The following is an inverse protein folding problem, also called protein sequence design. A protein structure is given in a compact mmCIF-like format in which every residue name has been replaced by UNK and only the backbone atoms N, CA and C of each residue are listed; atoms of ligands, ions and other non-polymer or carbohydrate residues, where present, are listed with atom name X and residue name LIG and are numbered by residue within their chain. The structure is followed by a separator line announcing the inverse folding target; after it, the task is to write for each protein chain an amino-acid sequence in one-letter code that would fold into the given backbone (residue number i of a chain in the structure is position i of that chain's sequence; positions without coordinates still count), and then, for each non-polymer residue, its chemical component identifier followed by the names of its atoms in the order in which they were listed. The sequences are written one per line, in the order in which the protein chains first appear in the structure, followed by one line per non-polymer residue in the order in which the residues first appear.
data_IF_246219743814
#
_entry.id   IF_246219743814
#
_cell.length_a   1.000
_cell.length_b   1.000
_cell.length_c   1.000
_cell.angle_alpha   90.00
_cell.angle_beta   90.00
_cell.angle_gamma   90.00
#
_symmetry.space_group_name_H-M   'P 1'
#
loop_
_entity.id
_entity.type
_entity.pdbx_description
1 polymer ?
#
# COMPACT_ATOMS: atom_id res chain seq x y z
N UNK A 1 -20.69 -32.19 20.36
CA UNK A 1 -21.04 -30.62 18.99
C UNK A 1 -19.67 -29.96 19.72
N UNK A 2 -19.19 -29.38 18.44
CA UNK A 2 -18.41 -28.73 17.73
C UNK A 2 -18.47 -27.28 18.33
N UNK A 3 -16.77 -27.36 18.73
CA UNK A 3 -16.64 -25.88 19.49
C UNK A 3 -15.19 -25.25 18.54
N UNK A 4 -15.37 -24.31 17.82
CA UNK A 4 -14.62 -23.33 17.98
C UNK A 4 -13.32 -23.30 17.20
N UNK A 5 -13.40 -23.12 15.89
CA UNK A 5 -12.00 -23.17 15.09
C UNK A 5 -11.79 -21.10 15.10
N UNK A 6 -11.01 -21.16 15.78
CA UNK A 6 -10.66 -19.69 16.33
C UNK A 6 -9.78 -19.66 14.81
N UNK A 7 -10.54 -19.19 13.91
CA UNK A 7 -9.88 -18.08 12.72
C UNK A 7 -8.22 -17.57 13.14
N UNK A 8 -7.38 -17.93 12.93
CA UNK A 8 -5.93 -16.83 13.26
C UNK A 8 -5.95 -15.86 12.50
N UNK A 9 -6.66 -14.77 12.40
CA UNK A 9 -6.80 -13.44 11.64
C UNK A 9 -4.92 -13.19 11.59
N UNK A 10 -5.37 -13.23 10.08
CA UNK A 10 -3.80 -13.45 9.76
C UNK A 10 -2.99 -11.64 10.17
N UNK A 11 -2.52 -11.45 11.33
CA UNK A 11 -1.73 -10.34 11.64
C UNK A 11 -1.27 -9.80 10.49
N UNK A 12 -1.41 -8.80 9.95
CA UNK A 12 -0.96 -8.06 8.74
C UNK A 12 0.57 -7.29 9.72
N UNK A 13 1.64 -7.74 9.08
CA UNK A 13 2.46 -7.42 9.64
C UNK A 13 3.10 -5.87 9.23
N UNK A 14 2.50 -5.14 9.74
CA UNK A 14 2.58 -3.50 8.95
C UNK A 14 4.34 -3.26 9.79
N UNK A 15 5.11 -3.22 9.43
CA UNK A 15 6.19 -2.28 9.38
C UNK A 15 6.56 -1.20 9.71
N UNK A 16 7.73 -1.09 10.73
CA UNK A 16 7.60 0.72 11.23
C UNK A 16 8.04 1.77 10.15
N UNK A 17 6.69 2.15 9.63
CA UNK A 17 6.50 3.21 8.59
C UNK A 17 5.03 3.10 8.34
N UNK A 18 4.03 2.63 8.33
CA UNK A 18 3.00 2.34 7.91
C UNK A 18 2.58 1.64 6.38
N UNK A 19 3.72 1.22 5.63
CA UNK A 19 3.65 0.64 4.88
C UNK A 19 3.41 -0.75 4.62
N UNK A 20 2.62 -1.21 3.92
CA UNK A 20 2.29 -3.01 4.18
C UNK A 20 3.32 -3.67 3.08
N UNK A 21 4.13 -4.43 3.38
CA UNK A 21 4.79 -4.99 2.46
C UNK A 21 4.46 -5.65 1.63
N UNK A 22 3.21 -7.06 2.05
CA UNK A 22 2.18 -7.50 0.98
C UNK A 22 1.60 -6.46 -0.55
N UNK A 23 1.35 -5.43 -0.08
CA UNK A 23 0.95 -3.97 -1.15
C UNK A 23 2.05 -3.63 -1.73
N UNK A 24 3.73 -3.59 -1.47
CA UNK A 24 4.62 -3.13 -1.89
C UNK A 24 5.01 -3.97 -3.12
N UNK A 25 4.77 -5.93 -2.41
CA UNK A 25 5.15 -6.74 -3.70
C UNK A 25 4.37 -7.21 -4.59
N UNK A 26 3.10 -6.83 -4.54
CA UNK A 26 2.09 -6.39 -5.17
C UNK A 26 2.39 -5.93 -6.66
N UNK A 27 2.63 -3.91 -5.66
CA UNK A 27 3.13 -3.35 -7.04
C UNK A 27 4.21 -3.74 -7.81
N UNK A 28 5.29 -4.49 -7.28
CA UNK A 28 6.51 -4.42 -8.25
C UNK A 28 6.18 -5.63 -8.79
N UNK A 29 5.57 -6.53 -8.32
CA UNK A 29 5.02 -7.62 -9.73
C UNK A 29 4.24 -6.97 -10.62
N UNK A 30 3.17 -6.46 -10.33
CA UNK A 30 2.39 -5.32 -11.75
C UNK A 30 3.13 -4.65 -12.54
N UNK A 31 4.23 -3.72 -11.89
CA UNK A 31 5.31 -3.12 -12.53
C UNK A 31 6.04 -3.83 -13.40
N UNK A 32 6.49 -5.01 -12.91
CA UNK A 32 7.17 -5.92 -13.87
C UNK A 32 6.22 -6.26 -14.69
N UNK A 33 5.40 -6.90 -14.82
CA UNK A 33 4.32 -7.57 -15.65
C UNK A 33 3.69 -6.18 -16.80
N UNK A 34 3.85 -5.10 -16.19
CA UNK A 34 3.73 -4.03 -17.32
C UNK A 34 5.49 -3.46 -18.03
N UNK A 35 6.44 -4.23 -17.98
CA UNK A 35 7.57 -3.91 -18.60
C UNK A 35 8.20 -2.67 -18.05
N UNK A 36 7.61 -2.17 -16.58
CA UNK A 36 7.70 -1.04 -16.19
C UNK A 36 9.51 -0.93 -15.15
N UNK A 37 10.10 0.19 -15.29
CA UNK A 37 11.20 -0.08 -14.55
C UNK A 37 10.98 0.46 -13.04
N UNK A 38 11.78 -0.04 -11.93
CA UNK A 38 11.67 0.10 -10.85
C UNK A 38 11.56 1.55 -10.60
N UNK A 39 12.96 1.86 -10.87
CA UNK A 39 13.31 2.99 -10.56
C UNK A 39 14.03 3.82 -11.86
N UNK A 40 14.15 5.23 -11.77
CA UNK A 40 14.66 5.93 -13.47
C UNK A 40 13.42 6.42 -13.97
N UNK A 41 13.51 7.09 -14.94
CA UNK A 41 12.62 7.97 -15.61
C UNK A 41 11.50 7.32 -15.76
N UNK A 42 10.23 7.71 -15.50
CA UNK A 42 8.94 6.90 -16.11
C UNK A 42 8.84 5.11 -14.90
N UNK A 43 9.86 4.84 -14.04
CA UNK A 43 9.48 3.97 -13.28
C UNK A 43 8.79 4.22 -12.18
N UNK A 44 8.00 3.05 -11.76
CA UNK A 44 7.17 2.50 -10.68
C UNK A 44 7.63 3.63 -9.64
N UNK A 45 8.55 4.05 -9.03
CA UNK A 45 9.63 4.86 -7.96
C UNK A 45 8.79 6.45 -8.09
N UNK A 46 9.05 6.70 -9.19
CA UNK A 46 8.94 8.57 -9.60
C UNK A 46 7.30 8.61 -9.58
N UNK A 47 6.63 7.67 -10.55
CA UNK A 47 5.66 7.37 -10.24
C UNK A 47 4.13 7.66 -9.62
N UNK A 48 4.59 6.63 -8.09
CA UNK A 48 4.16 6.63 -6.72
C UNK A 48 4.74 7.79 -6.23
N UNK A 49 5.96 8.62 -5.84
CA UNK A 49 6.14 9.75 -5.57
C UNK A 49 5.06 11.07 -5.98
N UNK A 50 5.48 10.96 -7.29
CA UNK A 50 4.36 12.66 -8.47
C UNK A 50 3.02 11.66 -7.97
N UNK A 51 2.40 10.48 -7.60
CA UNK A 51 0.70 10.41 -7.12
C UNK A 51 1.09 11.00 -5.53
N UNK A 52 2.14 10.59 -4.91
CA UNK A 52 1.62 10.81 -3.46
C UNK A 52 1.64 12.47 -3.08
N UNK A 53 2.76 13.28 -4.32
CA UNK A 53 2.93 14.33 -4.08
C UNK A 53 1.53 15.93 -4.39
N UNK A 54 0.79 14.64 -5.76
CA UNK A 54 -0.10 15.23 -6.29
C UNK A 54 -1.15 15.14 -5.12
N UNK A 55 -1.09 13.78 -4.63
CA UNK A 55 -2.39 13.83 -3.57
C UNK A 55 -2.35 14.56 -2.09
N UNK A 56 -0.91 14.80 -1.66
CA UNK A 56 -0.82 15.79 -0.58
C UNK A 56 -0.98 17.22 -1.04
N UNK A 57 -0.87 17.65 -2.27
CA UNK A 57 -1.00 18.89 -2.89
C UNK A 57 -3.01 18.39 -2.72
N UNK A 58 -3.66 17.76 -3.35
CA UNK A 58 -4.85 17.68 -3.14
C UNK A 58 -5.74 17.24 -1.79
N UNK A 59 -4.64 16.95 -0.72
CA UNK A 59 -4.78 16.48 0.34
C UNK A 59 -4.76 17.10 2.04
N UNK A 60 -5.40 18.29 1.42
CA UNK A 60 -6.01 19.08 2.45
C UNK A 60 -7.35 19.24 1.72
N UNK A 61 -8.04 18.22 1.08
CA UNK A 61 -9.55 18.04 0.63
C UNK A 61 -9.59 16.16 0.97
N UNK A 62 -9.30 15.43 0.70
CA UNK A 62 -9.04 14.27 1.27
C UNK A 62 -8.69 13.74 2.20
N UNK A 63 -9.16 14.12 3.84
CA UNK A 63 -8.90 13.39 5.00
C UNK A 63 -9.45 11.43 4.89
N UNK A 64 -9.15 11.43 3.85
CA UNK A 64 -9.60 9.99 3.73
C UNK A 64 -8.67 8.71 3.89
N UNK A 65 -8.28 8.65 4.76
CA UNK A 65 -7.35 7.07 4.96
C UNK A 65 -8.31 7.63 6.71
N UNK A 66 -9.67 7.45 6.88
CA UNK A 66 -10.05 6.98 8.23
C UNK A 66 -9.57 5.61 8.72
N UNK A 67 -8.59 5.54 9.77
CA UNK A 67 -8.81 5.00 10.86
C UNK A 67 -9.70 5.13 11.78
N UNK A 68 -10.92 4.50 11.63
CA UNK A 68 -11.85 3.97 12.08
C UNK A 68 -10.95 3.64 13.47
N UNK A 69 -10.93 4.63 14.17
CA UNK A 69 -10.54 4.17 15.51
C UNK A 69 -10.85 4.86 16.88
N UNK A 70 -11.90 4.88 17.09
CA UNK A 70 -12.49 5.54 18.39
C UNK A 70 -13.85 6.77 18.20
#
# INVERSE_FOLDING_TARGET
MPGDEKAKRPRTKTTPGGVDPALVSQLVTQAREQGLQLSGEGGLLQQLTKIVLESALDGEITDHLGYDKH
#
